data_IF_677213981204
#
_entry.id   IF_677213981204
#
_cell.length_a   1.000
_cell.length_b   1.000
_cell.length_c   1.000
_cell.angle_alpha   90.00
_cell.angle_beta   90.00
_cell.angle_gamma   90.00
#
_symmetry.space_group_name_H-M   'P 1'
#
loop_
_entity.id
_entity.type
_entity.pdbx_description
1 polymer ?
#
# COMPACT_ATOMS: atom_id res chain seq x y z
N UNK A 1 -18.05 36.88 51.48
CA UNK A 1 -17.67 36.41 52.33
C UNK A 1 -16.33 36.34 51.66
N UNK A 2 -15.30 37.09 51.67
CA UNK A 2 -13.93 36.60 50.64
C UNK A 2 -13.31 35.68 51.92
N UNK A 3 -12.87 34.89 50.88
CA UNK A 3 -12.46 33.29 51.14
C UNK A 3 -10.61 34.17 51.24
N UNK A 4 -10.15 34.03 52.88
CA UNK A 4 -8.81 34.27 52.49
C UNK A 4 -8.78 32.80 52.18
N UNK A 5 -7.54 33.03 51.05
CA UNK A 5 -6.18 31.91 51.03
C UNK A 5 -5.47 31.57 51.73
N UNK A 6 -5.69 30.39 52.22
CA UNK A 6 -4.80 29.83 53.36
C UNK A 6 -3.44 29.74 52.47
N UNK A 7 -2.43 30.47 53.61
CA UNK A 7 -0.96 30.02 53.21
C UNK A 7 -0.29 28.78 52.26
N UNK A 8 0.38 28.73 51.03
CA UNK A 8 0.74 27.52 50.41
C UNK A 8 1.85 26.61 50.90
N UNK A 9 1.50 26.21 52.10
CA UNK A 9 3.15 25.32 52.94
C UNK A 9 3.30 24.05 51.79
N UNK A 10 4.23 24.40 50.68
CA UNK A 10 4.69 23.37 49.60
C UNK A 10 5.56 22.11 50.64
N UNK A 11 6.15 22.12 51.90
CA UNK A 11 6.33 21.06 52.88
C UNK A 11 5.73 20.14 52.98
N UNK A 12 4.28 20.83 53.21
CA UNK A 12 3.12 20.45 54.02
C UNK A 12 2.47 19.40 52.79
N UNK A 13 2.54 19.83 51.56
CA UNK A 13 1.72 19.47 50.16
C UNK A 13 2.60 17.73 49.79
N UNK A 14 4.52 18.01 50.15
CA UNK A 14 4.88 17.11 50.07
C UNK A 14 5.10 16.18 50.88
N UNK A 15 4.77 16.06 51.78
CA UNK A 15 4.81 15.35 52.66
C UNK A 15 3.07 14.19 52.30
N UNK A 16 2.25 15.08 52.14
CA UNK A 16 0.93 14.56 51.77
C UNK A 16 1.39 13.44 50.70
N UNK A 17 1.67 13.90 49.74
CA UNK A 17 1.63 13.08 48.39
C UNK A 17 2.58 12.33 48.78
N UNK A 18 3.68 11.69 49.90
CA UNK A 18 4.68 11.00 49.86
C UNK A 18 3.86 10.04 50.57
N UNK A 19 3.08 10.24 51.74
CA UNK A 19 1.72 9.70 52.43
C UNK A 19 1.18 9.17 51.60
N UNK A 20 0.57 9.58 50.24
CA UNK A 20 -0.35 8.95 49.59
C UNK A 20 0.29 7.79 48.89
N UNK A 21 1.71 8.40 47.91
CA UNK A 21 2.38 7.21 47.08
C UNK A 21 2.48 5.93 47.94
N UNK A 22 3.21 6.01 49.27
CA UNK A 22 3.31 5.09 50.23
C UNK A 22 2.18 4.11 50.88
N UNK A 23 0.89 5.11 51.08
CA UNK A 23 -0.89 4.36 51.04
C UNK A 23 -1.30 3.07 49.55
N UNK A 24 -1.01 4.34 48.12
CA UNK A 24 -1.05 3.09 47.30
C UNK A 24 -0.55 2.30 46.80
N UNK A 25 1.01 2.29 46.95
CA UNK A 25 2.09 1.53 47.23
C UNK A 25 2.14 0.06 47.91
N UNK A 26 1.44 0.55 48.89
CA UNK A 26 0.84 -0.73 50.01
C UNK A 26 -0.08 -1.34 49.87
N UNK A 27 -1.37 -0.67 49.04
CA UNK A 27 -2.31 -1.18 48.35
C UNK A 27 -2.50 -2.14 47.30
N UNK A 28 -1.38 -1.42 46.50
CA UNK A 28 -1.07 -2.05 45.18
C UNK A 28 -0.73 -3.42 45.58
N UNK A 29 0.60 -3.91 46.81
CA UNK A 29 0.84 -4.66 47.09
C UNK A 29 0.26 -5.82 47.77
N UNK A 30 -1.01 -5.43 48.64
CA UNK A 30 -1.82 -6.20 49.04
C UNK A 30 -2.56 -6.84 48.60
N UNK A 31 -3.51 -5.81 47.29
CA UNK A 31 -4.12 -6.26 45.83
C UNK A 31 -3.10 -6.69 44.96
N UNK A 32 -3.08 -8.40 44.93
CA UNK A 32 -2.49 -8.66 43.50
C UNK A 32 -3.68 -8.37 42.15
N UNK A 33 -2.76 -7.15 41.50
CA UNK A 33 -3.79 -6.97 40.33
C UNK A 33 -3.65 -7.85 39.08
N UNK A 34 -4.94 -8.56 39.10
CA UNK A 34 -4.50 -9.83 38.19
C UNK A 34 -4.05 -8.74 37.01
N UNK A 35 -3.13 -9.46 36.22
CA UNK A 35 -2.32 -9.23 34.74
C UNK A 35 -3.09 -10.28 33.87
N UNK A 36 -4.42 -9.94 33.81
CA UNK A 36 -5.06 -10.37 32.27
C UNK A 36 -6.51 -9.86 32.51
N UNK A 37 -6.52 -9.36 30.95
CA UNK A 37 -7.86 -8.96 31.11
C UNK A 37 -8.47 -7.48 31.17
N UNK A 38 -7.78 -6.69 30.52
CA UNK A 38 -8.86 -5.43 30.09
C UNK A 38 -9.34 -5.72 29.05
N UNK A 39 -10.28 -6.84 29.00
CA UNK A 39 -11.34 -7.15 27.77
C UNK A 39 -12.57 -5.84 27.82
N UNK A 40 -12.72 -5.16 26.78
CA UNK A 40 -13.44 -4.38 26.60
C UNK A 40 -15.00 -5.67 26.41
N UNK A 41 -15.89 -5.36 27.31
CA UNK A 41 -17.64 -5.75 27.09
C UNK A 41 -18.27 -4.79 28.07
N UNK A 42 -18.48 -4.46 27.14
CA UNK A 42 -20.51 -3.73 27.06
C UNK A 42 -20.42 -3.45 25.26
N UNK A 43 -21.09 -4.06 24.38
CA UNK A 43 -22.37 -4.94 24.68
C UNK A 43 -22.64 -6.07 23.37
N UNK A 44 -22.82 -7.35 23.60
CA UNK A 44 -23.71 -7.80 22.70
C UNK A 44 -24.64 -7.67 22.34
N UNK A 45 -25.22 -7.46 20.91
CA UNK A 45 -25.80 -8.42 20.55
C UNK A 45 -25.53 -8.84 18.82
N UNK A 46 -25.46 -9.99 18.33
CA UNK A 46 -26.70 -9.90 16.66
C UNK A 46 -25.33 -10.86 15.41
N UNK A 47 -25.79 -12.28 15.83
CA UNK A 47 -25.68 -13.15 14.92
C UNK A 47 -25.06 -12.98 13.57
N UNK A 48 -23.82 -14.34 13.64
CA UNK A 48 -23.59 -15.12 12.36
C UNK A 48 -22.44 -14.79 11.04
N UNK A 49 -21.11 -15.34 11.27
CA UNK A 49 -21.28 -16.09 9.86
C UNK A 49 -20.31 -16.73 10.37
N UNK A 50 -20.62 -18.64 10.24
CA UNK A 50 -19.48 -19.65 10.20
C UNK A 50 -18.01 -19.53 9.76
N UNK A 51 -16.82 -19.21 10.36
CA UNK A 51 -15.73 -19.37 9.62
C UNK A 51 -14.76 -20.98 9.73
N UNK A 52 -14.90 -21.67 8.90
CA UNK A 52 -14.03 -22.73 8.25
C UNK A 52 -12.29 -22.48 8.70
N UNK A 53 -12.16 -23.66 10.00
CA UNK A 53 -10.69 -23.56 10.35
C UNK A 53 -10.13 -23.91 8.82
N UNK A 54 -8.85 -22.94 8.66
CA UNK A 54 -7.63 -23.18 7.85
C UNK A 54 -6.76 -23.45 8.78
N UNK A 55 -6.21 -24.63 9.11
CA UNK A 55 -5.28 -25.30 9.67
C UNK A 55 -3.49 -24.75 9.09
N UNK A 56 -3.39 -23.58 9.50
CA UNK A 56 -1.95 -23.72 9.30
C UNK A 56 -0.95 -24.60 9.97
N UNK A 57 -0.81 -25.18 9.11
CA UNK A 57 1.14 -26.03 10.10
C UNK A 57 2.12 -25.16 10.19
N UNK A 58 2.49 -25.02 11.68
CA UNK A 58 3.80 -24.67 12.34
C UNK A 58 4.42 -25.13 12.20
N UNK A 59 5.36 -24.78 11.18
CA UNK A 59 6.86 -25.50 11.33
C UNK A 59 7.46 -24.92 11.97
N UNK A 60 7.23 -25.98 13.22
CA UNK A 60 8.19 -25.30 14.42
C UNK A 60 9.36 -25.92 13.83
N UNK A 61 10.05 -25.10 14.09
CA UNK A 61 11.93 -25.22 14.21
C UNK A 61 12.55 -24.01 14.02
N UNK A 62 13.18 -23.95 14.83
CA UNK A 62 14.18 -22.73 15.98
C UNK A 62 13.43 -22.29 17.04
N UNK A 63 14.36 -22.45 18.40
CA UNK A 63 13.98 -22.27 19.81
C UNK A 63 14.47 -20.92 20.23
N UNK A 64 14.43 -19.89 19.18
CA UNK A 64 14.46 -18.43 19.72
C UNK A 64 13.40 -17.89 20.14
N UNK A 65 13.25 -17.64 21.44
CA UNK A 65 12.59 -16.14 21.98
C UNK A 65 12.25 -15.13 21.22
N UNK A 66 10.77 -15.30 20.80
CA UNK A 66 10.52 -14.27 19.80
C UNK A 66 10.35 -12.90 20.66
N UNK A 67 11.06 -11.91 20.44
CA UNK A 67 10.99 -10.34 20.65
C UNK A 67 9.95 -10.03 21.19
N UNK A 68 9.68 -9.37 22.50
CA UNK A 68 8.47 -9.29 22.77
C UNK A 68 8.13 -7.83 22.54
N UNK A 69 9.19 -7.11 23.55
CA UNK A 69 8.80 -5.66 23.94
C UNK A 69 9.43 -4.81 22.26
N UNK A 70 9.36 -3.64 22.49
CA UNK A 70 9.54 -2.61 21.11
C UNK A 70 11.10 -2.83 21.36
N UNK A 71 12.06 -2.37 22.31
CA UNK A 71 13.25 -1.95 22.57
C UNK A 71 13.98 -3.57 22.75
N UNK A 72 13.29 -4.50 22.76
CA UNK A 72 14.10 -5.79 22.50
C UNK A 72 14.62 -5.89 20.81
N UNK A 73 13.52 -5.26 20.21
CA UNK A 73 13.75 -5.52 18.78
C UNK A 73 14.60 -4.95 17.84
N UNK A 74 14.50 -3.81 18.54
CA UNK A 74 15.89 -2.22 18.65
C UNK A 74 17.23 -2.99 18.43
N UNK A 75 17.09 -3.42 19.82
CA UNK A 75 18.36 -4.22 20.15
C UNK A 75 18.91 -4.99 19.24
N UNK A 76 18.28 -6.26 18.59
CA UNK A 76 18.27 -6.98 17.89
C UNK A 76 18.68 -7.26 16.01
N UNK A 77 17.90 -5.48 15.93
CA UNK A 77 18.12 -5.09 14.79
C UNK A 77 19.58 -4.48 14.62
N UNK A 78 19.63 -3.71 15.81
CA UNK A 78 20.89 -3.51 16.10
C UNK A 78 22.39 -4.04 15.66
N UNK A 79 22.44 -5.36 16.52
CA UNK A 79 23.58 -6.18 16.21
C UNK A 79 23.71 -6.77 14.63
N UNK A 80 22.34 -7.32 14.59
CA UNK A 80 22.26 -7.56 12.69
C UNK A 80 22.97 -6.47 12.00
N UNK A 81 22.89 -5.17 12.31
CA UNK A 81 23.54 -4.24 11.57
C UNK A 81 25.10 -4.10 11.59
N UNK A 82 25.84 -4.76 12.48
CA UNK A 82 27.41 -4.28 12.47
C UNK A 82 27.56 -5.53 12.06
N UNK A 83 27.15 -7.03 11.73
CA UNK A 83 28.24 -8.00 11.37
C UNK A 83 28.32 -7.97 9.72
N UNK A 84 29.70 -7.95 9.43
CA UNK A 84 29.95 -8.04 7.83
C UNK A 84 29.59 -9.21 7.09
N UNK A 85 28.93 -10.18 7.85
CA UNK A 85 28.87 -11.46 7.02
C UNK A 85 27.74 -12.35 7.57
N UNK A 86 26.81 -11.81 6.94
CA UNK A 86 25.23 -12.47 7.67
C UNK A 86 25.05 -13.74 6.97
N UNK A 87 24.29 -15.02 7.38
CA UNK A 87 23.92 -16.01 7.14
C UNK A 87 22.54 -15.36 6.46
N UNK A 88 22.07 -16.57 5.28
CA UNK A 88 20.45 -15.99 4.66
C UNK A 88 19.30 -15.79 5.73
N UNK A 89 19.58 -17.07 6.94
CA UNK A 89 18.35 -16.76 7.99
C UNK A 89 18.13 -15.40 8.30
N UNK A 90 19.40 -14.90 8.93
CA UNK A 90 19.95 -13.92 9.58
C UNK A 90 19.30 -12.81 8.57
N UNK A 91 19.82 -12.55 7.20
CA UNK A 91 19.44 -11.41 6.27
C UNK A 91 17.52 -11.54 5.95
N UNK A 92 16.84 -12.52 6.51
CA UNK A 92 15.22 -12.59 6.40
C UNK A 92 15.31 -12.32 7.36
N UNK A 93 15.60 -12.30 8.57
CA UNK A 93 15.43 -11.64 9.67
C UNK A 93 15.34 -10.08 9.89
N UNK A 94 16.29 -9.65 9.50
CA UNK A 94 16.62 -8.00 9.20
C UNK A 94 15.98 -7.57 8.25
N UNK A 95 15.60 -8.14 7.25
CA UNK A 95 14.43 -7.48 6.49
C UNK A 95 13.11 -7.51 7.00
N UNK A 96 12.92 -8.52 7.96
CA UNK A 96 11.41 -8.55 8.78
C UNK A 96 11.57 -7.76 9.45
N UNK A 97 12.30 -7.52 10.29
CA UNK A 97 12.75 -6.58 11.19
C UNK A 97 12.42 -4.94 11.14
N UNK A 98 13.02 -4.69 9.81
CA UNK A 98 13.19 -3.36 9.06
C UNK A 98 11.60 -3.09 8.33
N UNK A 99 11.12 -4.35 7.97
CA UNK A 99 9.50 -4.19 7.37
C UNK A 99 8.49 -3.62 8.76
N UNK A 100 8.58 -4.44 9.87
CA UNK A 100 7.94 -4.19 11.23
C UNK A 100 7.87 -2.68 11.47
N UNK A 101 9.33 -2.16 11.86
CA UNK A 101 9.91 -1.29 12.05
C UNK A 101 9.24 0.43 10.93
N UNK A 102 9.10 -0.19 9.97
CA UNK A 102 8.58 0.72 8.63
C UNK A 102 6.98 0.99 9.02
N UNK A 103 6.38 -0.43 9.06
CA UNK A 103 4.74 -0.48 9.52
C UNK A 103 4.95 0.47 11.08
N UNK A 104 5.04 -0.20 11.80
CA UNK A 104 5.01 0.41 13.47
C UNK A 104 4.86 2.26 13.15
N UNK A 105 6.27 2.81 12.88
CA UNK A 105 6.33 4.06 12.38
C UNK A 105 5.41 4.63 11.53
N UNK A 106 5.08 4.33 10.34
CA UNK A 106 4.13 4.54 9.40
C UNK A 106 2.29 4.67 10.58
N UNK A 107 2.47 3.96 11.07
CA UNK A 107 1.08 3.63 12.23
C UNK A 107 0.92 5.15 13.08
N UNK A 108 2.12 5.27 14.07
CA UNK A 108 2.53 5.93 14.82
C UNK A 108 1.99 7.58 13.99
N UNK A 109 2.73 7.64 12.68
CA UNK A 109 2.71 9.04 12.04
C UNK A 109 0.93 9.43 11.70
N UNK A 110 0.47 8.05 11.36
CA UNK A 110 -0.99 8.57 11.10
C UNK A 110 -1.65 9.10 12.17
N UNK A 111 -1.38 8.29 13.33
CA UNK A 111 -2.00 8.56 14.93
C UNK A 111 -1.62 9.90 15.05
N UNK A 112 -0.79 10.57 15.00
CA UNK A 112 -0.42 12.03 15.40
C UNK A 112 -0.74 12.78 14.30
N UNK A 113 -1.29 12.50 13.06
CA UNK A 113 -1.91 13.09 12.26
C UNK A 113 -3.23 13.12 12.51
N UNK A 114 -3.95 11.87 13.08
CA UNK A 114 -5.01 11.94 13.21
C UNK A 114 -5.19 12.61 14.62
N UNK A 115 -4.71 13.14 15.35
CA UNK A 115 -4.77 13.67 16.81
C UNK A 115 -4.53 15.44 16.53
N UNK A 116 -3.61 15.75 15.15
CA UNK A 116 -3.56 16.86 14.84
C UNK A 116 -5.11 17.72 14.06
N UNK A 117 -5.03 16.82 13.63
CA UNK A 117 -6.35 17.05 12.45
C UNK A 117 -7.98 17.14 13.61
N UNK A 118 -7.93 16.36 14.72
CA UNK A 118 -8.57 16.04 15.75
C UNK A 118 -8.37 17.72 16.43
N UNK A 119 -6.93 17.87 17.09
CA UNK A 119 -7.14 19.29 17.96
C UNK A 119 -7.66 20.25 16.88
N UNK A 120 -7.43 20.48 15.47
CA UNK A 120 -7.77 21.64 14.59
C UNK A 120 -8.82 21.51 14.42
N UNK A 121 -9.71 20.54 14.53
CA UNK A 121 -11.03 20.76 14.57
C UNK A 121 -12.27 21.20 16.06
N UNK A 122 -11.18 20.87 16.72
CA UNK A 122 -11.50 21.71 17.95
C UNK A 122 -11.10 22.89 18.50
N UNK A 123 -10.08 23.32 17.72
CA UNK A 123 -9.86 24.88 17.85
C UNK A 123 -10.33 25.53 16.55
N UNK A 124 -11.20 24.89 15.26
CA UNK A 124 -11.79 25.51 14.72
C UNK A 124 -13.16 25.78 15.28
N UNK A 125 -13.95 25.30 16.85
CA UNK A 125 -15.27 24.99 17.27
C UNK A 125 -16.59 24.82 16.38
N UNK A 126 -15.87 24.02 15.65
CA UNK A 126 -17.53 23.34 14.82
C UNK A 126 -17.93 22.33 15.55
N UNK A 127 -19.01 22.57 16.06
CA UNK A 127 -20.55 21.57 16.84
C UNK A 127 -20.81 20.61 15.72
N UNK A 128 -21.45 19.03 15.77
CA UNK A 128 -22.08 19.04 15.14
C UNK A 128 -23.11 18.87 15.75
N UNK A 129 -23.88 20.27 15.71
CA UNK A 129 -25.64 19.76 16.29
C UNK A 129 -26.07 20.40 14.96
N UNK A 130 -27.31 19.52 14.49
CA UNK A 130 -28.29 19.45 13.69
C UNK A 130 -28.29 18.36 12.74
N UNK A 131 -29.01 17.19 13.20
CA UNK A 131 -30.22 17.03 12.26
C UNK A 131 -30.89 15.74 13.51
N UNK A 132 -32.74 16.20 13.44
CA UNK A 132 -33.31 15.93 14.28
C UNK A 132 -33.53 14.54 14.43
N UNK A 133 -34.19 14.15 15.69
CA UNK A 133 -35.13 13.26 15.95
C UNK A 133 -35.92 12.99 15.41
N UNK A 134 -36.37 11.95 14.40
CA UNK A 134 -37.69 11.40 14.00
C UNK A 134 -37.72 10.19 14.46
N UNK A 135 -39.42 9.50 14.85
CA UNK A 135 -39.58 8.65 15.76
C UNK A 135 -39.18 6.85 14.63
N UNK A 136 -39.56 5.70 15.36
CA UNK A 136 -39.12 4.25 14.73
C UNK A 136 -40.38 4.11 14.17
N UNK A 137 -40.65 3.60 12.89
CA UNK A 137 -41.66 2.94 12.25
C UNK A 137 -40.76 1.38 11.76
N UNK A 138 -40.62 -0.11 12.01
CA UNK A 138 -40.30 -0.93 11.23
C UNK A 138 -40.74 -1.32 9.60
N UNK A 139 -40.52 -0.42 8.16
CA UNK A 139 -41.10 -0.47 7.44
C UNK A 139 -39.74 -0.70 6.40
N UNK A 140 -39.43 -2.08 6.26
CA UNK A 140 -38.29 -2.40 5.56
C UNK A 140 -38.49 -1.38 3.84
N UNK A 141 -37.12 -0.09 3.66
CA UNK A 141 -37.31 0.53 2.84
C UNK A 141 -36.58 0.01 1.80
N UNK A 142 -36.92 -0.38 0.62
CA UNK A 142 -36.51 -0.55 -0.72
C UNK A 142 -35.77 0.43 -1.06
N UNK A 143 -34.61 0.54 -1.08
CA UNK A 143 -33.35 1.35 -0.70
C UNK A 143 -33.27 2.21 -2.51
N UNK A 144 -33.75 3.26 -2.75
CA UNK A 144 -33.86 3.71 -4.17
C UNK A 144 -32.34 3.77 -4.39
N UNK A 145 -32.45 2.96 -5.91
CA UNK A 145 -30.97 3.39 -6.68
C UNK A 145 -30.07 4.71 -6.20
N UNK A 146 -29.11 5.25 -6.10
CA UNK A 146 -28.40 6.52 -5.78
C UNK A 146 -27.50 6.28 -7.07
N UNK A 147 -27.78 7.48 -7.61
CA UNK A 147 -27.63 7.59 -8.72
C UNK A 147 -26.14 8.84 -8.32
N UNK A 148 -24.68 8.63 -9.18
CA UNK A 148 -23.99 9.64 -9.50
C UNK A 148 -24.29 11.04 -10.03
N UNK A 149 -23.92 12.03 -10.01
CA UNK A 149 -23.94 13.73 -10.55
C UNK A 149 -23.56 13.14 -12.43
N UNK A 150 -23.28 12.22 -12.62
CA UNK A 150 -23.33 11.63 -14.00
C UNK A 150 -24.23 10.61 -14.49
N UNK A 151 -25.71 10.26 -13.42
CA UNK A 151 -26.48 9.46 -13.52
C UNK A 151 -26.63 7.84 -13.48
N UNK A 152 -25.21 7.55 -12.94
CA UNK A 152 -24.63 5.97 -12.93
C UNK A 152 -25.20 5.52 -11.46
N UNK A 153 -25.60 4.61 -11.67
CA UNK A 153 -26.23 3.44 -10.51
C UNK A 153 -24.93 3.27 -9.68
N UNK A 154 -24.90 3.86 -8.41
CA UNK A 154 -23.77 3.46 -7.33
C UNK A 154 -24.15 2.76 -5.91
N UNK A 155 -23.58 1.86 -5.89
CA UNK A 155 -23.79 1.00 -4.67
C UNK A 155 -23.33 1.42 -3.07
N UNK A 156 -22.50 1.92 -3.43
CA UNK A 156 -21.40 3.34 -2.23
C UNK A 156 -22.12 4.16 -1.68
N UNK A 157 -22.02 4.75 -0.60
CA UNK A 157 -21.99 6.36 -0.44
C UNK A 157 -20.88 6.99 -0.66
N UNK A 158 -19.74 6.78 -1.33
CA UNK A 158 -19.03 7.29 -1.64
C UNK A 158 -18.73 7.41 -3.33
N UNK A 159 -19.00 8.41 -4.08
CA UNK A 159 -18.83 9.04 -5.47
C UNK A 159 -17.35 8.97 -6.03
N UNK A 160 -16.87 8.49 -6.75
CA UNK A 160 -15.23 8.25 -7.37
C UNK A 160 -15.71 9.12 -8.42
N UNK A 161 -16.55 9.87 -9.08
CA UNK A 161 -16.73 10.51 -10.58
C UNK A 161 -15.48 11.44 -10.99
N UNK A 162 -15.69 12.14 -9.21
CA UNK A 162 -14.75 13.40 -9.05
C UNK A 162 -13.61 13.73 -9.02
N UNK A 163 -12.60 11.91 -9.14
CA UNK A 163 -11.39 12.18 -8.34
C UNK A 163 -10.54 11.37 -9.77
N UNK A 164 -11.03 11.64 -11.26
CA UNK A 164 -10.51 11.52 -12.42
C UNK A 164 -10.77 12.75 -13.55
N UNK A 165 -11.68 13.87 -12.80
CA UNK A 165 -12.04 14.85 -14.22
C UNK A 165 -10.93 16.42 -13.37
N UNK A 166 -10.11 16.29 -12.37
CA UNK A 166 -8.97 17.28 -12.36
C UNK A 166 -7.95 17.53 -13.46
N UNK A 167 -8.21 18.28 -14.56
CA UNK A 167 -7.40 18.79 -15.88
C UNK A 167 -5.97 18.25 -14.92
N UNK A 168 -5.47 17.13 -15.00
CA UNK A 168 -3.61 17.39 -14.73
C UNK A 168 -3.07 18.65 -15.76
N UNK A 169 -2.76 19.29 -15.06
CA UNK A 169 -1.70 20.64 -15.71
C UNK A 169 -1.39 19.52 -16.50
N UNK A 170 -0.57 19.70 -17.73
CA UNK A 170 -0.56 18.73 -18.79
C UNK A 170 1.29 18.29 -18.18
N UNK A 171 1.69 17.33 -17.80
CA UNK A 171 3.14 16.95 -17.57
C UNK A 171 3.88 17.03 -18.77
N UNK A 172 3.39 17.23 -19.73
CA UNK A 172 4.27 17.48 -20.98
C UNK A 172 5.09 18.78 -20.74
N UNK A 173 5.55 19.48 -19.88
CA UNK A 173 6.90 20.03 -20.00
C UNK A 173 8.24 19.01 -19.53
N UNK A 174 7.66 17.66 -19.18
CA UNK A 174 8.69 16.73 -18.62
C UNK A 174 8.85 15.54 -19.43
N UNK A 175 8.14 15.39 -20.58
CA UNK A 175 8.81 14.36 -21.89
C UNK A 175 9.80 14.23 -22.30
N UNK A 176 10.64 13.43 -22.13
CA UNK A 176 12.19 13.92 -22.82
C UNK A 176 11.86 13.45 -24.31
N UNK A 177 11.09 12.95 -24.40
CA UNK A 177 10.77 12.83 -26.59
C UNK A 177 10.60 14.55 -26.71
N UNK A 178 9.48 15.05 -25.92
CA UNK A 178 8.92 16.30 -26.28
C UNK A 178 9.87 17.46 -25.98
N UNK A 179 11.13 17.91 -24.99
CA UNK A 179 12.18 18.23 -24.80
C UNK A 179 12.80 18.69 -26.10
N UNK A 180 13.50 17.06 -26.48
CA UNK A 180 14.06 17.11 -27.61
C UNK A 180 13.78 17.44 -28.62
N UNK A 181 12.34 17.31 -28.72
CA UNK A 181 11.61 17.93 -30.25
C UNK A 181 12.03 19.50 -29.70
N UNK A 182 11.63 20.05 -29.05
CA UNK A 182 11.28 21.53 -28.90
C UNK A 182 13.27 22.18 -29.04
N UNK A 183 13.97 21.11 -28.70
CA UNK A 183 15.69 21.46 -28.85
C UNK A 183 15.95 21.62 -30.27
N UNK A 184 15.38 20.97 -30.83
CA UNK A 184 15.44 20.84 -32.25
C UNK A 184 14.64 21.93 -33.06
N UNK A 185 13.45 21.92 -32.79
CA UNK A 185 12.58 23.21 -33.40
C UNK A 185 14.03 24.58 -33.15
N UNK A 186 13.91 24.66 -31.60
CA UNK A 186 14.99 25.84 -31.51
C UNK A 186 16.17 26.06 -32.34
N UNK A 187 16.88 25.05 -32.37
CA UNK A 187 18.13 24.74 -32.80
C UNK A 187 17.87 24.71 -34.48
N UNK A 188 16.58 24.43 -35.46
CA UNK A 188 16.17 25.11 -36.81
C UNK A 188 15.93 26.26 -37.08
N UNK A 189 15.11 27.42 -36.05
CA UNK A 189 14.77 28.39 -35.87
C UNK A 189 16.58 29.12 -36.25
N UNK A 190 16.99 29.12 -35.28
CA UNK A 190 18.60 30.05 -35.47
C UNK A 190 18.95 29.68 -37.16
N UNK A 191 19.37 28.00 -37.23
CA UNK A 191 19.42 28.02 -38.53
C UNK A 191 18.66 28.59 -39.51
N UNK A 192 17.57 29.25 -39.63
CA UNK A 192 16.93 29.56 -40.46
C UNK A 192 17.07 30.93 -40.81
N UNK A 193 17.35 31.86 -39.17
CA UNK A 193 17.82 33.59 -39.45
C UNK A 193 18.98 33.27 -39.64
N UNK A 194 20.15 32.32 -39.31
CA UNK A 194 21.49 32.39 -39.52
C UNK A 194 21.29 32.67 -41.47
N UNK A 195 20.49 31.77 -42.25
CA UNK A 195 20.64 31.31 -43.52
C UNK A 195 19.84 32.50 -44.55
N UNK A 196 19.23 33.41 -43.71
CA UNK A 196 18.56 34.62 -43.66
C UNK A 196 19.28 35.80 -43.86
N UNK A 197 20.05 35.71 -43.40
CA UNK A 197 21.86 36.94 -43.19
C UNK A 197 21.54 37.71 -41.85
N UNK A 198 20.62 37.14 -41.37
CA UNK A 198 20.25 37.79 -39.81
C UNK A 198 20.96 37.12 -38.58
N UNK A 199 22.28 37.19 -39.18
CA UNK A 199 23.43 36.78 -37.67
C UNK A 199 23.67 37.50 -36.49
N UNK A 200 23.34 39.11 -36.13
CA UNK A 200 23.04 39.72 -35.39
C UNK A 200 21.89 38.97 -34.28
N UNK A 201 20.35 39.20 -34.80
CA UNK A 201 19.79 38.42 -34.06
C UNK A 201 19.95 37.12 -33.82
N UNK A 202 20.19 36.38 -34.60
CA UNK A 202 20.71 34.93 -33.93
C UNK A 202 20.99 35.13 -32.75
N UNK A 203 22.53 36.06 -33.05
CA UNK A 203 23.58 35.93 -31.66
C UNK A 203 22.69 36.34 -30.47
N UNK A 204 21.66 37.45 -30.42
CA UNK A 204 21.38 38.10 -29.61
C UNK A 204 20.22 37.38 -29.14
N UNK A 205 19.44 36.04 -29.59
CA UNK A 205 18.13 34.98 -28.86
C UNK A 205 19.17 34.23 -28.09
N UNK A 206 20.76 33.46 -29.04
CA UNK A 206 21.31 32.80 -28.25
C UNK A 206 22.25 33.12 -26.81
N UNK A 207 22.53 34.38 -26.48
CA UNK A 207 22.64 35.20 -25.45
C UNK A 207 21.43 35.14 -24.42
N UNK A 208 20.35 35.67 -24.93
CA UNK A 208 18.91 35.76 -23.97
C UNK A 208 18.72 34.72 -23.71
N UNK A 209 18.63 33.12 -24.68
CA UNK A 209 18.31 32.14 -24.04
C UNK A 209 19.48 31.64 -23.17
N UNK A 210 20.42 31.72 -23.17
CA UNK A 210 21.81 31.36 -22.26
C UNK A 210 21.63 31.82 -20.97
N UNK A 211 21.45 33.35 -20.95
CA UNK A 211 20.61 34.31 -19.54
C UNK A 211 19.65 33.55 -18.93
N UNK A 212 18.66 33.23 -19.73
CA UNK A 212 17.74 32.65 -19.01
C UNK A 212 17.45 31.21 -18.82
N UNK A 213 18.65 30.01 -19.44
CA UNK A 213 18.94 28.83 -18.89
C UNK A 213 19.89 29.39 -17.22
N UNK A 214 20.68 30.70 -17.33
CA UNK A 214 21.75 31.02 -15.95
C UNK A 214 20.85 31.26 -14.69
N UNK A 215 19.84 31.96 -14.96
CA UNK A 215 19.07 32.23 -14.25
C UNK A 215 18.65 31.62 -13.71
N UNK A 216 17.23 30.99 -14.41
CA UNK A 216 16.32 29.32 -13.95
C UNK A 216 17.47 28.24 -13.71
N UNK A 217 18.61 27.94 -13.72
CA UNK A 217 19.75 27.39 -12.96
C UNK A 217 19.97 27.84 -11.69
N UNK A 218 19.93 28.87 -11.78
CA UNK A 218 20.41 29.78 -10.45
C UNK A 218 19.27 30.17 -9.41
N UNK A 219 18.09 29.99 -9.87
CA UNK A 219 16.97 30.21 -9.07
C UNK A 219 16.25 28.44 -8.29
N UNK A 220 17.20 27.54 -9.03
CA UNK A 220 17.44 26.11 -8.50
C UNK A 220 16.17 25.25 -9.72
N UNK A 221 16.06 25.80 -10.71
CA UNK A 221 14.63 24.99 -11.52
C UNK A 221 15.92 24.05 -12.05
N UNK A 222 15.08 22.94 -12.85
CA UNK A 222 16.00 21.61 -13.23
C UNK A 222 16.25 22.05 -14.73
N UNK A 223 17.01 22.30 -15.39
CA UNK A 223 17.03 22.82 -16.74
C UNK A 223 17.29 21.93 -17.21
N UNK A 224 16.71 21.38 -18.52
CA UNK A 224 17.11 19.64 -19.14
C UNK A 224 17.57 20.49 -20.62
N UNK A 225 18.69 20.65 -21.28
CA UNK A 225 19.11 21.09 -22.64
C UNK A 225 19.58 20.54 -23.09
N UNK A 226 20.20 19.55 -22.51
CA UNK A 226 21.44 18.54 -23.13
C UNK A 226 20.69 17.56 -24.23
N UNK A 227 21.12 17.62 -25.24
CA UNK A 227 20.39 16.51 -26.29
C UNK A 227 20.61 15.38 -26.04
N UNK A 228 22.36 15.36 -25.94
CA UNK A 228 22.58 13.28 -25.42
C UNK A 228 22.10 12.65 -24.18
N UNK A 229 21.54 13.61 -23.48
CA UNK A 229 21.59 13.08 -22.32
C UNK A 229 19.71 12.52 -22.66
N UNK A 230 18.64 13.23 -23.42
CA UNK A 230 17.69 13.21 -23.37
C UNK A 230 17.73 12.09 -24.50
N UNK A 231 18.14 12.18 -25.19
CA UNK A 231 18.43 10.39 -26.14
C UNK A 231 18.69 9.55 -25.31
N UNK A 232 19.80 9.64 -24.46
CA UNK A 232 19.70 8.40 -23.38
C UNK A 232 18.80 7.98 -22.95
N UNK A 233 18.30 9.07 -22.01
CA UNK A 233 16.60 8.89 -20.95
C UNK A 233 15.77 8.09 -22.00
N UNK A 234 15.54 8.52 -23.39
CA UNK A 234 14.44 8.13 -24.17
C UNK A 234 14.85 6.88 -24.52
N UNK A 235 16.20 6.03 -25.14
CA UNK A 235 16.54 5.33 -25.03
C UNK A 235 16.53 4.08 -23.95
N UNK A 236 16.55 4.60 -22.38
CA UNK A 236 16.57 3.55 -21.06
C UNK A 236 14.91 3.57 -21.05
N UNK A 237 14.07 4.56 -20.89
CA UNK A 237 12.39 4.33 -21.18
C UNK A 237 11.81 3.33 -22.13
N UNK A 238 12.66 3.47 -23.21
CA UNK A 238 12.15 2.36 -24.28
C UNK A 238 12.32 0.86 -24.07
N UNK A 239 13.91 0.76 -23.61
CA UNK A 239 14.22 -0.25 -23.00
C UNK A 239 13.50 -1.24 -22.25
N UNK A 240 13.39 0.06 -20.69
CA UNK A 240 12.33 -0.36 -20.36
C UNK A 240 11.06 -1.00 -20.44
N UNK A 241 10.46 0.01 -21.45
CA UNK A 241 8.97 -0.60 -21.98
C UNK A 241 9.41 -2.24 -22.74
N UNK A 242 10.27 -2.19 -23.43
CA UNK A 242 10.29 -3.59 -23.97
C UNK A 242 10.50 -4.59 -23.14
N UNK A 243 11.70 -4.51 -22.12
CA UNK A 243 11.58 -5.18 -20.89
C UNK A 243 10.40 -5.80 -20.02
N UNK A 244 9.47 -4.41 -19.93
CA UNK A 244 7.76 -4.67 -19.54
C UNK A 244 7.04 -5.59 -20.44
N UNK A 245 7.10 -5.32 -21.55
CA UNK A 245 6.02 -6.01 -22.82
C UNK A 245 6.52 -7.63 -22.78
N UNK A 246 7.49 -7.85 -22.95
CA UNK A 246 8.21 -9.40 -22.93
C UNK A 246 7.97 -9.82 -22.17
N UNK A 247 7.87 -9.19 -20.31
CA UNK A 247 7.43 -9.91 -19.05
C UNK A 247 5.99 -10.49 -19.07
N UNK A 248 5.66 -9.65 -19.92
CA UNK A 248 4.15 -9.61 -19.59
C UNK A 248 3.49 -10.78 -20.54
N UNK A 249 4.29 -10.79 -21.79
CA UNK A 249 3.65 -11.37 -22.81
C UNK A 249 4.52 -13.14 -22.44
N UNK A 250 5.77 -13.55 -21.64
CA UNK A 250 5.80 -14.38 -20.88
C UNK A 250 5.27 -14.94 -20.31
N UNK A 251 4.73 -13.56 -19.30
CA UNK A 251 3.30 -14.37 -18.17
C UNK A 251 1.88 -15.09 -18.85
N UNK A 252 1.57 -14.18 -20.19
CA UNK A 252 0.13 -14.91 -20.56
C UNK A 252 0.80 -16.11 -21.47
N UNK A 253 2.04 -16.33 -21.93
CA UNK A 253 1.88 -17.65 -22.44
C UNK A 253 2.49 -18.48 -21.57
N UNK A 254 2.67 -18.13 -20.09
CA UNK A 254 2.91 -18.75 -19.40
C UNK A 254 1.45 -19.89 -18.64
N UNK A 255 0.76 -18.78 -18.48
CA UNK A 255 -0.83 -19.13 -18.01
C UNK A 255 -1.51 -19.81 -19.02
N UNK A 256 -1.84 -19.68 -20.29
CA UNK A 256 -1.67 -20.24 -21.72
C UNK A 256 -1.17 -21.51 -21.48
N UNK A 257 -0.20 -21.78 -21.66
CA UNK A 257 0.80 -23.47 -21.36
C UNK A 257 -0.22 -24.07 -19.91
N UNK A 258 -0.19 -23.21 -18.88
CA UNK A 258 -0.69 -23.88 -17.75
C UNK A 258 -2.13 -24.62 -18.11
N UNK A 259 -2.83 -23.38 -18.56
CA UNK A 259 -4.08 -24.34 -18.98
C UNK A 259 -4.43 -24.95 -19.63
N UNK A 260 -3.73 -25.33 -20.68
CA UNK A 260 -3.59 -25.72 -21.90
C UNK A 260 -2.93 -27.22 -21.39
N UNK A 261 -1.95 -27.03 -20.70
CA UNK A 261 -1.48 -28.81 -19.78
C UNK A 261 -2.57 -29.26 -18.90
N UNK A 262 -3.05 -28.28 -18.22
CA UNK A 262 -4.68 -28.91 -17.21
C UNK A 262 -5.27 -29.69 -18.00
N UNK A 263 -6.05 -28.61 -19.12
CA UNK A 263 -7.11 -29.55 -20.19
C UNK A 263 -6.64 -30.84 -21.00
N UNK A 264 -4.72 -31.11 -21.53
CA UNK A 264 -4.95 -32.08 -21.95
C UNK A 264 -4.37 -33.19 -21.43
N UNK A 265 -3.85 -32.91 -19.64
CA UNK A 265 -4.54 -34.07 -18.90
C UNK A 265 -5.84 -34.32 -18.36
N UNK A 266 -6.59 -33.71 -18.78
CA UNK A 266 -8.06 -33.79 -18.42
C UNK A 266 -8.67 -34.75 -20.11
N UNK A 267 -8.27 -34.62 -20.90
CA UNK A 267 -8.59 -35.15 -22.00
C UNK A 267 -7.72 -36.77 -21.98
N UNK A 268 -6.66 -36.73 -21.64
CA UNK A 268 -5.75 -38.15 -21.82
C UNK A 268 -6.53 -38.72 -20.31
N UNK A 269 -7.72 -37.77 -19.10
CA UNK A 269 -7.89 -38.94 -18.39
C UNK A 269 -9.07 -39.33 -18.83
N UNK A 270 -9.69 -38.58 -19.13
CA UNK A 270 -11.16 -38.75 -20.11
C UNK A 270 -11.00 -40.41 -21.07
N UNK A 271 -10.60 -39.84 -22.08
CA UNK A 271 -9.65 -41.10 -22.75
C UNK A 271 -9.51 -42.56 -22.21
N UNK A 272 -8.27 -42.44 -21.21
CA UNK A 272 -8.00 -43.19 -20.08
C UNK A 272 -9.43 -43.97 -20.06
N UNK A 273 -10.25 -43.30 -18.78
CA UNK A 273 -11.23 -43.94 -18.39
C UNK A 273 -12.35 -44.49 -19.74
N UNK A 274 -12.40 -43.78 -20.73
CA UNK A 274 -13.43 -44.46 -21.70
C UNK A 274 -12.73 -45.71 -22.35
N UNK A 275 -11.25 -45.95 -22.46
CA UNK A 275 -10.63 -46.79 -22.65
C UNK A 275 -10.99 -48.39 -21.65
N UNK A 276 -10.22 -48.09 -20.34
CA UNK A 276 -10.77 -48.67 -19.43
C UNK A 276 -11.97 -49.34 -19.37
N UNK A 277 -12.92 -48.61 -19.50
CA UNK A 277 -14.70 -49.22 -19.22
C UNK A 277 -14.93 -50.21 -20.67
N UNK A 278 -14.80 -49.69 -21.92
CA UNK A 278 -14.35 -50.68 -23.07
C UNK A 278 -13.62 -51.89 -22.58
N UNK A 279 -12.74 -52.17 -21.94
CA UNK A 279 -11.84 -53.08 -21.80
C UNK A 279 -12.33 -53.77 -20.34
N UNK A 280 -13.26 -53.27 -19.91
CA UNK A 280 -13.55 -53.73 -18.31
C UNK A 280 -15.22 -54.46 -19.11
N UNK A 281 -15.55 -53.83 -19.87
CA UNK A 281 -16.78 -54.14 -20.82
C UNK A 281 -16.35 -55.74 -21.23
N UNK A 282 -15.61 -56.05 -21.98
CA UNK A 282 -14.83 -56.94 -22.87
C UNK A 282 -14.37 -57.74 -21.98
N UNK A 283 -13.99 -57.55 -20.64
CA UNK A 283 -12.92 -58.59 -20.05
C UNK A 283 -14.88 -59.38 -19.07
N UNK A 284 -15.51 -58.48 -18.86
CA UNK A 284 -16.87 -59.14 -18.44
C UNK A 284 -17.50 -59.88 -19.16
N UNK A 285 -17.64 -59.91 -20.63
CA UNK A 285 -18.35 -60.34 -21.26
C UNK A 285 -17.98 -61.56 -22.11
N UNK A 286 -16.44 -61.50 -21.98
CA UNK A 286 -15.77 -62.97 -22.12
C UNK A 286 -15.81 -63.87 -20.80
N UNK A 287 -15.72 -62.93 -19.51
CA UNK A 287 -15.82 -64.01 -18.50
C UNK A 287 -17.10 -65.11 -18.65
N UNK A 288 -18.71 -64.14 -18.99
CA UNK A 288 -19.64 -64.52 -18.99
C UNK A 288 -19.80 -65.53 -20.49
N UNK A 289 -18.52 -66.14 -20.67
CA UNK A 289 -18.55 -67.15 -22.23
C UNK A 289 -19.28 -66.52 -23.65
N UNK A 290 -19.66 -65.04 -23.20
CA UNK A 290 -19.87 -64.24 -24.50
C UNK A 290 -19.13 -64.00 -25.21
N UNK A 291 -18.02 -63.92 -25.44
CA UNK A 291 -17.22 -63.68 -26.33
C UNK A 291 -16.08 -64.96 -26.36
N UNK A 292 -15.80 -65.29 -27.63
CA UNK A 292 -14.88 -66.73 -27.57
C UNK A 292 -13.81 -65.52 -28.49
N UNK A 293 -12.31 -66.03 -27.88
CA UNK A 293 -11.29 -65.65 -28.35
C UNK A 293 -11.33 -66.50 -29.97
N UNK A 294 -10.74 -65.67 -31.03
CA UNK A 294 -10.56 -66.65 -32.03
C UNK A 294 -11.66 -66.79 -33.08
N UNK A 295 -12.88 -66.67 -32.83
CA UNK A 295 -13.55 -66.28 -34.21
C UNK A 295 -14.34 -64.56 -34.40
#
# INVERSE_FOLDING_TARGET
MQLKMTEFHPSLVKQMLQEENQFLSEMFSRMPLPAGELEEQEEEEGEDNQKYKKDKSIYANGNGKRAVTAEELHKKFNELKGVKKLSYKQKQLKKGLKTRMKKKMKREERIMQKRIVKAERNAAGVTPHDVEKVEIAPKVPRVKPVFNSEGHMVFSKFDFSDIGNKKKTQKTEGDPKKILQQLKEKKEKLKELVTAGEKEKALAIQERDAWKSALAKAGGEKVKDDPELLKRTVKRDEQQKKRSTKKWEARISGVEKAQQEKQSKRTENIMKHKKERKINKMKKSSKKGRIIPGF
#
